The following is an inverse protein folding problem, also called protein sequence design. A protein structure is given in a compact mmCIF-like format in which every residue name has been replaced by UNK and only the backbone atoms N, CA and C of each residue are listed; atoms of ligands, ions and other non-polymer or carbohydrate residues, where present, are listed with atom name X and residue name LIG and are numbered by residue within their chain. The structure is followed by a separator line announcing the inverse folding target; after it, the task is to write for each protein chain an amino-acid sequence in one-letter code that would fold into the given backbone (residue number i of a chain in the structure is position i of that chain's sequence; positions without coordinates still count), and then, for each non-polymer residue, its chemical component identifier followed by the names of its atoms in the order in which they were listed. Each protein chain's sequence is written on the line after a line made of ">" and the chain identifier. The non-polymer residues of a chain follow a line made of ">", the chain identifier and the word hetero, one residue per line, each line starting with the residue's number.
data_IF_394669548321
#
_entry.id   IF_394669548321
#
_cell.length_a   1.000
_cell.length_b   1.000
_cell.length_c   1.000
_cell.angle_alpha   90.00
_cell.angle_beta   90.00
_cell.angle_gamma   90.00
#
_symmetry.space_group_name_H-M   'P 1'
#
loop_
_entity.id
_entity.type
_entity.pdbx_description
1 polymer ?
#
# COMPACT_ATOMS: atom_id res chain seq x y z
N UNK A 1 -5.87 11.84 31.43
CA UNK A 1 -5.96 12.73 29.35
C UNK A 1 -5.33 13.60 28.98
N UNK A 2 -3.53 14.02 29.25
CA UNK A 2 -3.06 15.31 28.63
C UNK A 2 -2.03 15.10 27.88
N UNK A 3 -2.30 13.25 27.55
CA UNK A 3 -1.06 12.41 26.60
C UNK A 3 -0.80 12.53 25.39
N UNK A 4 -2.07 12.21 25.14
CA UNK A 4 -2.67 11.99 23.35
C UNK A 4 -2.35 13.49 22.38
N UNK A 5 -2.90 14.61 22.58
CA UNK A 5 -3.25 15.67 21.74
C UNK A 5 -1.63 16.24 21.68
N UNK A 6 -0.55 16.11 22.04
CA UNK A 6 0.66 16.09 21.96
C UNK A 6 1.78 15.48 21.11
N UNK A 7 0.79 14.12 20.84
CA UNK A 7 1.78 12.99 20.44
C UNK A 7 0.94 13.48 18.76
N UNK A 8 -0.66 13.82 18.87
CA UNK A 8 -0.95 13.94 17.22
C UNK A 8 -0.27 15.30 16.58
N UNK A 9 0.12 16.26 17.39
CA UNK A 9 0.75 17.38 17.05
C UNK A 9 2.22 17.15 15.93
N UNK A 10 2.73 16.48 16.86
CA UNK A 10 4.06 16.01 16.42
C UNK A 10 4.30 15.23 15.34
N UNK A 11 3.39 14.65 14.97
CA UNK A 11 3.30 13.37 13.59
C UNK A 11 3.07 14.44 12.70
N UNK A 12 1.88 15.19 12.56
CA UNK A 12 1.10 16.25 11.61
C UNK A 12 2.75 16.95 11.39
N UNK A 13 3.38 17.57 12.11
CA UNK A 13 4.53 18.45 12.00
C UNK A 13 5.99 17.78 11.04
N UNK A 14 6.43 16.17 11.35
CA UNK A 14 7.04 15.02 10.96
C UNK A 14 6.70 14.75 9.64
N UNK A 15 4.86 14.74 9.30
CA UNK A 15 4.42 14.51 7.94
C UNK A 15 4.93 15.32 6.72
N UNK A 16 4.43 16.74 7.59
CA UNK A 16 4.96 18.14 6.46
C UNK A 16 6.22 17.43 5.91
N UNK A 17 7.25 18.03 6.83
CA UNK A 17 8.59 18.02 7.00
C UNK A 17 8.89 17.06 5.72
N UNK A 18 8.31 15.74 6.07
CA UNK A 18 8.85 14.66 4.72
C UNK A 18 8.45 15.18 3.30
N UNK A 19 7.22 15.41 3.19
CA UNK A 19 6.43 15.87 2.58
C UNK A 19 7.81 17.01 1.51
N UNK A 20 7.99 18.19 2.49
CA UNK A 20 8.25 18.94 2.06
C UNK A 20 9.85 18.48 1.60
N UNK A 21 10.80 18.00 2.29
CA UNK A 21 12.15 17.68 2.19
C UNK A 21 11.69 16.69 0.29
N UNK A 22 10.61 15.70 0.45
CA UNK A 22 10.79 14.94 -1.19
C UNK A 22 10.17 16.08 -1.98
N UNK A 23 9.35 16.70 -1.64
CA UNK A 23 8.84 18.03 -2.79
C UNK A 23 10.06 18.53 -3.73
N UNK A 24 10.55 19.55 -2.61
CA UNK A 24 11.76 20.40 -2.81
C UNK A 24 12.93 19.27 -3.36
N UNK A 25 13.03 18.23 -3.21
CA UNK A 25 14.39 17.32 -3.94
C UNK A 25 13.67 17.05 -5.27
N UNK A 26 12.60 16.60 -5.22
CA UNK A 26 11.85 16.50 -6.74
C UNK A 26 11.91 17.36 -7.44
N UNK A 27 11.61 18.90 -7.56
CA UNK A 27 11.60 20.06 -7.57
C UNK A 27 12.96 19.99 -8.33
N UNK A 28 14.23 20.23 -7.36
CA UNK A 28 15.41 20.38 -7.79
C UNK A 28 15.96 19.12 -8.52
N UNK A 29 15.15 18.03 -8.20
CA UNK A 29 15.95 17.06 -9.41
C UNK A 29 14.92 17.41 -10.98
N UNK A 30 14.01 17.64 -11.30
CA UNK A 30 13.30 18.25 -12.26
C UNK A 30 14.19 19.20 -12.93
N UNK A 31 15.06 20.43 -12.62
CA UNK A 31 15.61 21.34 -13.18
C UNK A 31 17.48 20.68 -13.50
N UNK A 32 17.29 20.24 -12.88
CA UNK A 32 18.60 19.08 -13.02
C UNK A 32 18.43 18.49 -14.23
N UNK A 33 17.87 17.71 -14.39
CA UNK A 33 17.60 16.80 -15.07
C UNK A 33 16.76 17.60 -16.37
N UNK A 34 16.23 18.47 -16.53
CA UNK A 34 15.81 19.61 -17.47
C UNK A 34 17.41 20.24 -17.86
N UNK A 35 18.13 20.31 -17.19
CA UNK A 35 18.89 21.27 -17.59
C UNK A 35 20.60 20.98 -18.13
N UNK A 36 20.78 19.48 -17.56
CA UNK A 36 21.30 18.35 -18.29
C UNK A 36 21.17 17.96 -19.54
N UNK A 37 20.23 17.89 -20.00
CA UNK A 37 19.21 17.13 -20.96
C UNK A 37 19.41 18.15 -22.43
N UNK A 38 18.40 19.52 -21.93
CA UNK A 38 19.31 20.43 -22.60
C UNK A 38 20.33 21.03 -23.15
N UNK A 39 21.32 21.11 -22.22
CA UNK A 39 22.77 21.40 -21.88
C UNK A 39 23.31 19.81 -22.76
N UNK A 40 23.15 18.64 -22.83
CA UNK A 40 23.57 17.62 -23.45
C UNK A 40 22.76 17.51 -25.09
N UNK A 41 22.17 18.22 -25.82
CA UNK A 41 21.32 18.50 -26.90
C UNK A 41 21.96 19.82 -27.40
N UNK A 42 22.18 20.77 -26.77
CA UNK A 42 22.64 21.79 -27.35
C UNK A 42 24.11 21.53 -28.00
N UNK A 43 24.84 20.72 -26.81
CA UNK A 43 26.49 20.11 -27.05
C UNK A 43 26.42 19.03 -28.64
N UNK A 44 25.21 18.60 -29.08
CA UNK A 44 24.77 17.86 -30.20
C UNK A 44 24.53 18.62 -31.15
N UNK A 45 24.53 19.68 -31.57
CA UNK A 45 24.40 20.63 -32.71
C UNK A 45 22.78 20.61 -32.99
N UNK A 46 21.78 20.16 -31.83
CA UNK A 46 20.78 20.46 -31.98
C UNK A 46 19.45 22.18 -31.60
N UNK A 47 19.44 22.67 -32.68
CA UNK A 47 19.00 23.65 -32.69
C UNK A 47 18.33 24.08 -31.21
N UNK A 48 18.40 25.50 -31.15
CA UNK A 48 18.44 25.93 -29.43
C UNK A 48 16.40 25.61 -29.58
N UNK A 49 15.87 26.28 -30.15
CA UNK A 49 14.32 25.97 -30.42
C UNK A 49 13.99 24.61 -30.84
N UNK A 50 13.98 23.81 -30.89
CA UNK A 50 13.69 22.02 -30.93
C UNK A 50 14.38 21.45 -29.02
N UNK A 51 15.95 22.02 -29.11
CA UNK A 51 16.12 21.35 -27.98
C UNK A 51 15.35 21.51 -26.82
N UNK A 52 14.99 23.23 -26.82
CA UNK A 52 13.85 23.82 -25.67
C UNK A 52 12.32 23.03 -25.78
N UNK A 53 11.77 22.33 -26.81
CA UNK A 53 10.74 21.59 -26.64
C UNK A 53 11.14 20.37 -26.57
N UNK A 54 12.14 19.52 -26.81
CA UNK A 54 12.45 18.13 -26.77
C UNK A 54 12.77 17.71 -25.17
N UNK A 55 13.04 19.04 -24.35
CA UNK A 55 13.87 19.07 -23.21
C UNK A 55 12.52 19.18 -22.44
N UNK A 56 11.95 20.11 -22.81
CA UNK A 56 10.61 20.60 -21.63
C UNK A 56 9.47 19.32 -21.63
N UNK A 57 9.47 18.42 -23.00
CA UNK A 57 8.16 17.71 -23.02
C UNK A 57 8.95 16.37 -22.56
N UNK A 58 10.22 16.01 -22.25
CA UNK A 58 10.82 14.88 -21.64
C UNK A 58 10.63 14.79 -20.13
N UNK A 59 11.08 16.15 -19.76
CA UNK A 59 10.74 16.61 -18.38
C UNK A 59 9.55 16.61 -17.30
N UNK A 60 8.65 17.00 -18.60
CA UNK A 60 7.45 17.24 -17.86
C UNK A 60 6.72 15.24 -17.84
N UNK A 61 6.91 14.64 -18.81
CA UNK A 61 6.53 13.55 -19.07
C UNK A 61 7.17 12.61 -17.98
N UNK A 62 8.75 12.46 -17.56
CA UNK A 62 9.61 12.31 -16.22
C UNK A 62 8.61 12.55 -14.65
N UNK A 63 7.96 13.83 -14.95
CA UNK A 63 7.38 13.97 -13.86
C UNK A 63 6.28 13.58 -13.37
N UNK A 64 5.32 13.50 -14.52
CA UNK A 64 4.56 12.79 -14.46
C UNK A 64 4.42 11.30 -14.17
N UNK A 65 5.63 10.69 -14.82
CA UNK A 65 5.94 8.82 -14.39
C UNK A 65 5.99 8.86 -12.62
N UNK A 66 6.81 10.03 -12.66
CA UNK A 66 7.57 10.00 -10.93
C UNK A 66 6.30 10.42 -10.09
N UNK A 67 5.31 10.89 -10.36
CA UNK A 67 4.14 11.29 -9.60
C UNK A 67 3.13 9.91 -10.25
N UNK A 68 2.54 9.73 -10.71
CA UNK A 68 1.34 9.14 -11.08
C UNK A 68 1.91 7.42 -10.80
N UNK A 69 3.11 6.96 -11.46
CA UNK A 69 3.96 5.78 -11.29
C UNK A 69 3.61 5.03 -10.26
N UNK A 70 3.99 5.17 -8.89
CA UNK A 70 4.13 4.96 -7.80
C UNK A 70 2.05 4.81 -6.65
N UNK A 71 1.25 6.10 -7.47
CA UNK A 71 0.42 5.62 -7.20
C UNK A 71 -0.46 4.25 -7.48
N UNK A 72 -0.37 4.04 -8.80
CA UNK A 72 -1.39 2.99 -9.55
C UNK A 72 -0.44 1.70 -8.97
N UNK A 73 1.21 1.22 -8.46
CA UNK A 73 2.13 0.36 -8.20
C UNK A 73 1.04 0.05 -6.55
N UNK A 74 0.79 0.74 -5.56
CA UNK A 74 0.33 0.97 -4.43
C UNK A 74 -1.08 0.30 -4.79
N UNK A 75 -1.74 0.91 -5.26
CA UNK A 75 -3.03 0.41 -5.43
C UNK A 75 -3.22 -1.06 -5.73
N UNK A 76 -2.30 -1.70 -6.92
CA UNK A 76 -2.25 -2.75 -7.05
C UNK A 76 -1.55 -3.80 -6.10
N UNK A 77 -0.73 -3.31 -5.39
CA UNK A 77 -0.42 -4.11 -4.35
C UNK A 77 -1.31 -4.18 -2.73
N UNK A 78 -2.07 -3.18 -2.81
CA UNK A 78 -2.88 -3.03 -1.48
C UNK A 78 -3.94 -4.07 -2.00
N UNK A 79 -4.85 -4.25 -3.31
CA UNK A 79 -5.75 -4.85 -3.59
C UNK A 79 -5.21 -6.95 -3.10
N UNK A 80 -3.93 -6.57 -3.70
CA UNK A 80 -3.31 -8.25 -3.79
C UNK A 80 -3.18 -8.51 -2.12
N UNK A 81 -2.85 -7.69 -1.19
CA UNK A 81 -1.86 -7.98 -0.16
C UNK A 81 -3.04 -7.16 0.83
N UNK A 82 -3.62 -6.83 1.20
CA UNK A 82 -4.56 -6.30 1.81
C UNK A 82 -6.08 -6.66 1.41
N UNK A 83 -7.08 -6.57 0.55
CA UNK A 83 -7.74 -6.35 0.53
C UNK A 83 -8.76 -7.89 -0.07
N UNK A 84 -7.57 -8.29 -0.81
CA UNK A 84 -8.28 -9.66 -1.35
C UNK A 84 -7.84 -11.04 -0.04
N UNK A 85 -7.05 -10.98 0.46
CA UNK A 85 -6.84 -11.78 1.61
C UNK A 85 -8.48 -11.48 2.75
N UNK A 86 -8.55 -9.93 2.86
CA UNK A 86 -9.59 -10.10 3.73
C UNK A 86 -10.59 -10.51 3.18
N UNK A 87 -11.17 -10.02 2.12
CA UNK A 87 -11.95 -10.56 1.15
C UNK A 87 -12.44 -12.15 0.97
N UNK A 88 -11.34 -12.83 0.57
CA UNK A 88 -11.04 -14.37 1.08
C UNK A 88 -11.55 -15.04 2.79
N UNK A 89 -10.92 -13.82 3.78
CA UNK A 89 -10.93 -14.21 5.08
C UNK A 89 -12.68 -13.97 5.28
N UNK A 90 -13.24 -13.16 5.10
CA UNK A 90 -15.01 -13.03 5.48
C UNK A 90 -15.84 -13.80 4.82
N UNK A 91 -15.76 -14.28 3.86
CA UNK A 91 -16.11 -15.40 2.98
C UNK A 91 -15.84 -16.69 3.38
N UNK A 92 -14.71 -17.07 4.14
CA UNK A 92 -14.58 -18.03 5.32
C UNK A 92 -14.89 -18.39 6.73
N UNK A 93 -15.27 -16.76 7.22
CA UNK A 93 -15.65 -16.34 8.18
C UNK A 93 -16.98 -16.54 7.90
N UNK A 94 -17.87 -16.48 7.06
CA UNK A 94 -19.62 -16.44 6.42
C UNK A 94 -19.98 -17.97 6.50
N UNK A 95 -19.31 -18.32 6.11
CA UNK A 95 -19.20 -20.56 6.01
C UNK A 95 -19.59 -20.45 7.62
N UNK A 96 -18.36 -20.05 8.23
CA UNK A 96 -18.39 -20.85 9.94
C UNK A 96 -19.70 -20.28 10.47
N UNK A 97 -19.66 -19.06 10.11
CA UNK A 97 -20.93 -18.79 11.14
C UNK A 97 -22.48 -19.25 10.44
N UNK A 98 -22.00 -20.10 9.31
CA UNK A 98 -23.52 -20.71 8.87
C UNK A 98 -23.39 -22.10 9.48
N UNK A 99 -22.65 -22.27 10.30
CA UNK A 99 -22.16 -23.76 10.67
C UNK A 99 -21.34 -24.61 9.98
N UNK A 100 -20.27 -24.47 9.23
CA UNK A 100 -18.98 -24.98 8.53
C UNK A 100 -18.37 -25.08 9.33
N UNK A 101 -17.67 -25.65 10.64
CA UNK A 101 -16.43 -25.62 10.95
C UNK A 101 -15.49 -26.53 10.66
N UNK A 102 -15.67 -27.61 9.57
CA UNK A 102 -14.67 -28.36 9.17
C UNK A 102 -13.94 -27.81 7.97
N UNK A 103 -13.85 -26.79 7.45
CA UNK A 103 -12.57 -26.08 6.46
C UNK A 103 -12.26 -24.98 7.38
N UNK A 104 -10.79 -25.33 6.68
CA UNK A 104 -9.81 -24.82 7.75
C UNK A 104 -9.67 -22.93 7.31
N UNK A 105 -8.97 -21.99 8.24
CA UNK A 105 -8.84 -20.66 7.65
C UNK A 105 -7.37 -20.57 6.89
N UNK A 106 -6.95 -21.16 6.00
CA UNK A 106 -6.10 -20.84 5.08
C UNK A 106 -5.59 -19.72 4.30
N UNK A 107 -6.28 -18.76 5.13
CA UNK A 107 -5.72 -17.33 4.56
C UNK A 107 -4.01 -16.73 4.41
N UNK A 108 -3.67 -16.65 2.92
CA UNK A 108 -2.55 -15.80 2.85
C UNK A 108 -2.38 -14.90 2.96
N UNK A 109 -1.33 -14.18 4.19
CA UNK A 109 -1.53 -12.52 3.87
C UNK A 109 0.31 -12.42 4.73
N UNK A 110 0.66 -11.27 4.82
CA UNK A 110 1.37 -10.45 5.76
C UNK A 110 1.75 -10.38 6.99
N UNK A 111 2.08 -10.46 7.88
CA UNK A 111 2.61 -9.43 9.19
C UNK A 111 0.89 -10.14 9.74
N UNK A 112 0.60 -8.61 9.85
CA UNK A 112 -1.14 -8.46 10.63
C UNK A 112 -2.07 -9.44 10.35
N UNK A 113 -2.35 -9.52 8.57
CA UNK A 113 -3.33 -10.44 8.18
C UNK A 113 -2.87 -11.72 8.25
N UNK A 114 -1.64 -12.34 8.71
CA UNK A 114 -1.66 -13.74 9.13
C UNK A 114 -1.81 -13.33 9.89
N UNK A 115 -1.85 -13.16 10.97
CA UNK A 115 -1.93 -12.94 12.43
C UNK A 115 -3.27 -12.96 13.01
N UNK A 116 -4.28 -12.41 11.83
CA UNK A 116 -5.66 -12.10 11.89
C UNK A 116 -5.80 -13.52 11.50
N UNK A 117 -6.06 -14.29 10.86
CA UNK A 117 -6.06 -15.56 10.15
C UNK A 117 -5.98 -16.24 11.32
N UNK A 118 -4.72 -16.57 11.66
CA UNK A 118 -4.39 -17.44 12.95
C UNK A 118 -5.05 -17.61 14.33
N UNK A 119 -5.99 -15.93 14.45
CA UNK A 119 -6.47 -15.94 15.20
C UNK A 119 -7.89 -16.05 14.93
N UNK A 120 -8.46 -16.18 14.11
CA UNK A 120 -9.72 -16.60 13.75
C UNK A 120 -9.58 -18.10 13.54
N UNK A 121 -8.70 -18.89 13.04
CA UNK A 121 -8.70 -20.33 13.15
C UNK A 121 -8.91 -20.83 14.27
N UNK A 122 -7.83 -20.11 15.42
CA UNK A 122 -8.18 -20.81 17.06
C UNK A 122 -9.44 -20.73 17.11
N UNK A 123 -9.83 -19.83 17.01
CA UNK A 123 -11.41 -19.81 17.34
C UNK A 123 -12.67 -20.28 16.66
N UNK A 124 -12.08 -20.51 15.13
CA UNK A 124 -13.30 -21.93 14.51
C UNK A 124 -12.92 -23.39 15.35
N UNK A 125 -11.41 -23.47 15.84
CA UNK A 125 -11.27 -24.87 16.43
C UNK A 125 -11.67 -24.94 17.94
N UNK A 126 -12.21 -24.00 18.44
CA UNK A 126 -12.67 -24.09 19.88
C UNK A 126 -14.02 -24.00 19.70
N UNK A 127 -15.01 -23.48 18.64
CA UNK A 127 -16.23 -23.66 18.70
C UNK A 127 -16.86 -25.28 17.81
N UNK A 128 -15.38 -25.51 16.66
CA UNK A 128 -16.19 -27.24 16.57
C UNK A 128 -15.68 -28.06 17.60
N UNK A 129 -14.65 -27.80 18.75
CA UNK A 129 -14.69 -28.42 20.04
C UNK A 129 -15.48 -28.62 20.90
N UNK A 130 -16.33 -27.16 21.38
CA UNK A 130 -17.50 -26.87 21.64
C UNK A 130 -18.78 -27.80 21.30
N UNK A 131 -18.90 -27.68 19.54
CA UNK A 131 -20.26 -28.33 18.96
C UNK A 131 -19.50 -29.79 19.55
N UNK A 132 -18.92 -30.48 19.45
CA UNK A 132 -18.70 -31.72 19.36
C UNK A 132 -18.69 -32.16 20.72
N UNK A 133 -18.61 -31.75 22.20
CA UNK A 133 -18.92 -31.86 23.59
C UNK A 133 -20.42 -31.85 23.44
N UNK A 134 -20.92 -30.77 22.99
CA UNK A 134 -22.87 -30.61 22.94
C UNK A 134 -22.89 -32.33 22.32
N UNK A 135 -22.96 -32.40 21.18
CA UNK A 135 -23.49 -33.09 20.56
C UNK A 135 -23.00 -34.48 21.23
N UNK A 136 -21.95 -34.72 21.79
CA UNK A 136 -21.89 -35.99 22.59
C UNK A 136 -22.39 -36.30 24.16
N UNK A 137 -23.10 -34.92 24.28
CA UNK A 137 -23.82 -35.45 25.60
C UNK A 137 -25.65 -35.30 24.90
N UNK A 138 -25.94 -35.11 24.08
CA UNK A 138 -27.34 -35.27 23.67
C UNK A 138 -27.60 -37.09 22.87
N UNK A 139 -26.62 -37.28 23.00
CA UNK A 139 -26.36 -39.25 22.61
C UNK A 139 -26.40 -39.74 23.59
#
# INVERSE_FOLDING_TARGET
>A
MKGESGRKRKYRSVLYKILDVVFIGSLLAALLVFFVFFFAMVNNDVPQEVAFKYALGSTLFLILCWFVGPILIIQLLIERTILRPIKEMTRLLEKMSGGDLDTPLEVKGEYEIERLANSFERMRLSLRALMRRLKKYES
#
